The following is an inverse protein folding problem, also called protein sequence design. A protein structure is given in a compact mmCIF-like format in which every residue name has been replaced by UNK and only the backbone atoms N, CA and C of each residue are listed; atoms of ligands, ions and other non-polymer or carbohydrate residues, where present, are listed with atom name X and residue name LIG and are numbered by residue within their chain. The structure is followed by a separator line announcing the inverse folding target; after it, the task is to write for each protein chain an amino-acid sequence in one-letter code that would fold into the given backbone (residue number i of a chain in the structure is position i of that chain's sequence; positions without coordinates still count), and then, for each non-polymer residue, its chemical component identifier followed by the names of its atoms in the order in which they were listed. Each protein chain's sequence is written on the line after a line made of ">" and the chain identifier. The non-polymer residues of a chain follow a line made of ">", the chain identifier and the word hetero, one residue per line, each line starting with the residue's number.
data_IF_099688398048
#
_entry.id   IF_099688398048
#
_cell.length_a   1.000
_cell.length_b   1.000
_cell.length_c   1.000
_cell.angle_alpha   90.00
_cell.angle_beta   90.00
_cell.angle_gamma   90.00
#
_symmetry.space_group_name_H-M   'P 1'
#
loop_
_entity.id
_entity.type
_entity.pdbx_description
1 polymer ?
#
# COMPACT_ATOMS: atom_id res chain seq x y z
N UNK A 1 -96.61 -17.60 1.95
CA UNK A 1 -95.95 -16.58 1.81
C UNK A 1 -94.17 -16.76 2.06
N UNK A 2 -93.19 -16.86 1.09
CA UNK A 2 -92.21 -17.19 1.63
C UNK A 2 -90.87 -16.49 1.29
N UNK A 3 -90.43 -16.02 2.43
CA UNK A 3 -89.02 -14.54 2.44
C UNK A 3 -87.76 -15.48 2.53
N UNK A 4 -86.76 -15.09 1.06
CA UNK A 4 -86.26 -15.64 0.92
C UNK A 4 -84.98 -14.84 0.93
N UNK A 5 -84.20 -15.01 2.21
CA UNK A 5 -82.93 -13.83 2.88
C UNK A 5 -81.51 -14.45 2.29
N UNK A 6 -81.14 -13.72 1.62
CA UNK A 6 -79.84 -13.60 0.56
C UNK A 6 -78.48 -13.37 1.88
N UNK A 7 -77.33 -14.29 1.84
CA UNK A 7 -76.45 -14.03 3.12
C UNK A 7 -75.16 -13.69 2.27
N UNK A 8 -75.33 -12.14 2.46
CA UNK A 8 -73.78 -11.41 1.45
C UNK A 8 -72.42 -12.21 2.33
N UNK A 9 -72.52 -12.92 1.30
CA UNK A 9 -70.33 -13.31 2.24
C UNK A 9 -69.64 -12.48 1.30
N UNK A 10 -68.59 -12.08 2.55
CA UNK A 10 -67.90 -10.57 2.35
C UNK A 10 -66.61 -11.51 2.11
N UNK A 11 -65.84 -11.47 1.22
CA UNK A 11 -64.23 -11.81 1.02
C UNK A 11 -63.83 -11.03 1.74
N UNK A 12 -62.79 -11.56 2.95
CA UNK A 12 -61.49 -10.56 3.30
C UNK A 12 -60.56 -11.07 2.15
N UNK A 13 -60.06 -9.92 1.43
CA UNK A 13 -59.07 -10.33 0.60
C UNK A 13 -57.84 -10.06 1.29
N UNK A 14 -57.18 -10.77 1.65
CA UNK A 14 -55.46 -10.51 2.31
C UNK A 14 -54.41 -10.16 1.21
N UNK A 15 -54.57 -8.32 1.24
CA UNK A 15 -53.01 -8.03 0.58
C UNK A 15 -51.97 -8.62 1.70
N UNK A 16 -51.36 -9.16 0.65
CA UNK A 16 -49.68 -9.80 1.43
C UNK A 16 -48.70 -8.23 0.67
N UNK A 17 -48.65 -7.31 1.54
CA UNK A 17 -47.48 -6.03 0.91
C UNK A 17 -46.08 -6.95 0.63
N UNK A 18 -45.33 -7.10 -0.20
CA UNK A 18 -44.01 -7.59 0.08
C UNK A 18 -43.34 -6.72 0.29
N UNK A 19 -42.86 -6.59 0.81
CA UNK A 19 -41.91 -5.14 1.76
C UNK A 19 -40.42 -6.13 0.81
N UNK A 20 -40.25 -4.87 -0.02
CA UNK A 20 -39.14 -4.59 -1.15
C UNK A 20 -38.03 -3.95 0.03
N UNK A 21 -37.24 -4.48 0.30
CA UNK A 21 -36.10 -4.39 1.40
C UNK A 21 -35.00 -3.97 0.06
N UNK A 22 -34.86 -2.20 0.25
CA UNK A 22 -33.69 -2.16 -0.60
C UNK A 22 -32.24 -2.88 -0.43
N UNK A 23 -31.67 -3.49 -1.42
CA UNK A 23 -30.64 -4.35 -1.87
C UNK A 23 -29.72 -3.01 -1.57
N UNK A 24 -28.78 -3.13 -0.57
CA UNK A 24 -27.80 -1.98 -0.69
C UNK A 24 -26.84 -2.23 -1.48
N UNK A 25 -26.73 -1.85 -2.55
CA UNK A 25 -25.51 -2.07 -3.39
C UNK A 25 -24.32 -2.00 -2.79
N UNK A 26 -23.55 -2.87 -2.70
CA UNK A 26 -22.13 -3.22 -2.01
C UNK A 26 -21.43 -2.44 -3.36
N UNK A 27 -20.40 -1.46 -2.62
CA UNK A 27 -19.18 -0.93 -3.89
C UNK A 27 -18.79 -1.91 -4.70
N UNK A 28 -18.72 -2.18 -5.80
CA UNK A 28 -17.98 -3.07 -6.61
C UNK A 28 -16.41 -2.56 -7.35
N UNK A 29 -15.57 -3.39 -7.32
CA UNK A 29 -14.98 -2.65 -7.95
C UNK A 29 -15.01 -1.97 -9.35
N UNK A 30 -14.75 -0.73 -9.47
CA UNK A 30 -15.22 -0.01 -10.67
C UNK A 30 -16.20 1.14 -10.76
N UNK A 31 -16.79 0.70 -9.47
CA UNK A 31 -17.86 1.87 -9.18
C UNK A 31 -17.25 3.36 -9.29
N UNK A 32 -15.77 3.30 -9.17
CA UNK A 32 -15.18 5.29 -10.17
C UNK A 32 -15.08 5.21 -11.10
N UNK A 33 -15.18 4.61 -12.13
CA UNK A 33 -15.43 4.63 -13.63
C UNK A 33 -15.54 3.29 -14.47
N UNK A 34 -16.90 2.95 -14.74
CA UNK A 34 -17.32 1.61 -14.72
C UNK A 34 -16.34 1.01 -16.30
N UNK A 35 -15.86 -0.34 -15.81
CA UNK A 35 -14.98 -0.92 -16.91
C UNK A 35 -13.55 -0.33 -16.29
N UNK A 36 -13.29 0.16 -15.39
CA UNK A 36 -11.77 0.45 -15.23
C UNK A 36 -11.70 0.45 -13.27
N UNK A 37 -10.18 -0.21 -13.41
CA UNK A 37 -10.03 -0.50 -11.42
C UNK A 37 -9.23 1.15 -11.60
N UNK A 38 -9.74 1.82 -10.53
CA UNK A 38 -9.01 3.28 -10.48
C UNK A 38 -8.32 3.47 -9.05
N UNK A 39 -6.92 3.08 -9.29
CA UNK A 39 -6.27 2.94 -8.14
C UNK A 39 -5.23 4.11 -7.70
N UNK A 40 -5.18 4.69 -6.65
CA UNK A 40 -4.27 5.75 -6.86
C UNK A 40 -2.79 5.14 -6.36
N UNK A 41 -1.25 5.80 -6.65
CA UNK A 41 0.06 5.35 -6.43
C UNK A 41 0.64 6.57 -6.06
N UNK A 42 1.86 6.41 -5.81
CA UNK A 42 2.65 7.67 -4.98
C UNK A 42 3.65 7.84 -6.31
N UNK A 43 3.36 6.68 -7.50
CA UNK A 43 4.46 6.72 -8.47
C UNK A 43 6.25 7.35 -7.97
N UNK A 44 6.71 6.88 -7.18
CA UNK A 44 8.31 7.68 -6.59
C UNK A 44 8.58 6.60 -5.80
N UNK A 45 8.21 5.16 -5.29
CA UNK A 45 8.67 4.53 -4.77
C UNK A 45 9.60 3.08 -5.75
N UNK A 46 10.94 3.00 -6.19
CA UNK A 46 11.63 2.33 -6.98
C UNK A 46 11.73 0.98 -6.11
N UNK A 47 11.58 -0.13 -6.57
CA UNK A 47 11.37 -1.05 -7.94
C UNK A 47 9.45 -1.16 -7.87
N UNK A 48 8.42 -0.71 -6.94
CA UNK A 48 7.31 -0.84 -7.19
C UNK A 48 6.71 -0.05 -7.70
N UNK A 49 6.44 1.08 -7.65
CA UNK A 49 6.05 2.29 -8.75
C UNK A 49 6.60 3.50 -8.59
N UNK A 50 7.22 3.32 -10.06
CA UNK A 50 8.28 4.67 -10.34
C UNK A 50 8.12 5.24 -11.63
N UNK A 51 8.62 6.31 -11.94
CA UNK A 51 8.24 6.81 -13.59
C UNK A 51 9.81 7.14 -14.18
N UNK A 52 10.18 6.05 -15.24
CA UNK A 52 11.16 6.00 -15.82
C UNK A 52 10.52 6.51 -17.28
N UNK A 53 11.17 7.31 -18.21
CA UNK A 53 11.24 7.78 -19.33
C UNK A 53 9.57 7.96 -19.58
N UNK A 54 8.92 8.70 -18.76
CA UNK A 54 8.12 9.47 -18.89
C UNK A 54 6.35 8.35 -18.46
N UNK A 55 7.31 6.84 -18.28
CA UNK A 55 6.09 5.85 -18.30
C UNK A 55 5.91 6.15 -16.64
N UNK A 56 5.07 5.41 -16.39
CA UNK A 56 4.82 4.43 -14.93
C UNK A 56 5.08 3.53 -15.24
N UNK A 57 5.76 2.65 -14.29
CA UNK A 57 6.30 1.34 -14.13
C UNK A 57 6.35 0.59 -13.06
N UNK A 58 7.32 -0.07 -12.94
CA UNK A 58 7.08 -1.23 -11.20
C UNK A 58 6.49 -2.38 -11.07
N UNK A 59 6.53 -2.86 -10.14
CA UNK A 59 6.13 -4.23 -10.30
C UNK A 59 4.70 -3.72 -9.45
N UNK A 60 4.51 -3.17 -8.60
CA UNK A 60 2.64 -2.66 -8.51
C UNK A 60 2.23 -2.69 -9.62
N UNK A 61 2.73 -1.79 -10.77
CA UNK A 61 2.06 -1.67 -11.98
C UNK A 61 1.65 -3.07 -12.61
N UNK A 62 2.71 -3.75 -12.78
CA UNK A 62 2.79 -5.04 -13.66
C UNK A 62 1.71 -5.67 -13.01
N UNK A 63 1.86 -6.15 -11.62
CA UNK A 63 1.00 -6.81 -10.62
C UNK A 63 -0.50 -6.15 -11.43
N UNK A 64 -1.04 -4.63 -10.76
CA UNK A 64 -2.40 -4.55 -10.72
C UNK A 64 -2.33 -4.77 -12.23
N UNK A 65 -2.04 -4.17 -13.83
CA UNK A 65 -2.60 -5.05 -14.62
C UNK A 65 -2.62 -5.91 -14.74
N UNK A 66 -1.92 -7.22 -14.70
CA UNK A 66 -2.12 -8.32 -14.51
C UNK A 66 -3.46 -8.51 -14.15
N UNK A 67 -4.01 -8.15 -12.54
CA UNK A 67 -4.54 -8.21 -12.07
C UNK A 67 -6.23 -7.32 -12.53
N UNK A 68 -5.86 -6.53 -13.11
CA UNK A 68 -7.18 -5.86 -13.89
C UNK A 68 -7.24 -6.96 -14.97
N UNK A 69 -6.59 -7.20 -15.76
CA UNK A 69 -6.91 -8.32 -16.72
C UNK A 69 -7.80 -9.21 -16.59
N UNK A 70 -7.17 -9.73 -15.29
CA UNK A 70 -8.18 -10.94 -14.66
C UNK A 70 -9.29 -10.96 -14.25
N UNK A 71 -9.98 -9.65 -14.18
CA UNK A 71 -10.85 -9.04 -13.64
C UNK A 71 -11.51 -8.64 -14.60
N UNK A 72 -11.30 -8.46 -15.67
CA UNK A 72 -12.01 -7.64 -17.30
C UNK A 72 -11.98 -6.61 -17.06
N UNK A 73 -11.25 -5.74 -16.23
CA UNK A 73 -11.12 -4.10 -16.29
C UNK A 73 -9.81 -3.74 -16.80
N UNK A 74 -9.99 -2.04 -17.26
CA UNK A 74 -9.01 -2.25 -17.58
C UNK A 74 -8.19 -0.65 -16.01
N UNK A 75 -7.27 -0.74 -16.06
CA UNK A 75 -6.11 -0.39 -14.84
C UNK A 75 -6.23 1.27 -15.55
N UNK A 76 -6.26 2.32 -14.28
CA UNK A 76 -6.86 3.45 -14.66
C UNK A 76 -5.62 4.11 -13.39
N UNK A 77 -4.26 4.40 -13.56
CA UNK A 77 -3.82 4.79 -12.33
C UNK A 77 -4.05 6.33 -12.02
N UNK A 78 -3.58 6.83 -10.79
CA UNK A 78 -4.04 8.36 -10.25
C UNK A 78 -2.80 8.36 -9.44
N UNK A 79 -1.91 9.25 -9.91
CA UNK A 79 -0.58 9.90 -8.94
C UNK A 79 -1.04 10.80 -8.26
N UNK A 80 -0.40 10.30 -6.86
CA UNK A 80 -0.87 11.76 -6.07
C UNK A 80 0.33 11.10 -4.96
N UNK A 81 0.53 11.87 -4.00
CA UNK A 81 1.47 12.22 -2.91
C UNK A 81 0.88 11.01 -1.92
N UNK A 82 1.61 9.92 -1.29
CA UNK A 82 1.72 9.25 -0.71
C UNK A 82 0.75 9.23 0.63
N UNK A 83 0.72 10.45 1.55
CA UNK A 83 0.11 10.60 2.42
C UNK A 83 -1.43 11.03 2.18
N UNK A 84 -2.06 11.46 0.96
CA UNK A 84 -2.83 11.16 0.45
C UNK A 84 -4.31 10.41 0.07
N UNK A 85 -3.02 9.23 -0.17
CA UNK A 85 -3.79 8.09 -0.95
C UNK A 85 -4.87 7.55 0.20
N UNK A 86 -4.98 7.54 1.25
CA UNK A 86 -6.03 6.98 2.18
C UNK A 86 -7.34 7.67 2.35
N UNK A 87 -6.71 9.32 1.96
CA UNK A 87 -8.20 10.07 2.12
C UNK A 87 -8.57 10.30 0.76
N UNK A 88 -7.96 9.62 0.10
CA UNK A 88 -8.87 9.92 -1.51
C UNK A 88 -9.44 8.34 -1.39
N UNK A 89 -8.72 7.45 -0.87
CA UNK A 89 -9.88 6.11 -1.03
C UNK A 89 -10.86 6.44 0.03
N UNK A 90 -11.35 6.64 0.89
CA UNK A 90 -12.30 7.22 1.34
C UNK A 90 -13.24 7.88 0.66
N UNK A 91 -12.84 9.39 0.92
CA UNK A 91 -13.42 9.78 -0.36
C UNK A 91 -14.34 9.87 -1.86
N UNK A 92 -13.86 8.36 -2.32
CA UNK A 92 -14.06 7.37 -3.23
C UNK A 92 -13.80 8.09 -4.29
N UNK A 93 -12.41 8.82 -4.18
CA UNK A 93 -11.78 8.61 -5.30
C UNK A 93 -11.10 7.90 -6.18
N UNK A 94 -11.12 6.65 -5.35
CA UNK A 94 -10.23 5.36 -6.00
C UNK A 94 -11.43 4.08 -5.58
N UNK A 95 -11.06 3.03 -6.33
CA UNK A 95 -11.55 2.11 -5.81
C UNK A 95 -10.34 1.34 -5.07
N UNK A 96 -9.38 1.41 -5.32
CA UNK A 96 -7.92 0.89 -4.42
C UNK A 96 -6.70 1.95 -4.18
N UNK A 97 -5.62 1.39 -3.18
CA UNK A 97 -4.67 1.57 -3.35
C UNK A 97 -3.72 0.42 -4.10
N UNK A 98 -2.89 1.00 -4.89
CA UNK A 98 -1.79 0.14 -4.86
C UNK A 98 -0.35 1.56 -5.46
N UNK A 99 0.02 1.04 -4.18
CA UNK A 99 1.51 1.77 -4.14
C UNK A 99 2.29 1.04 -3.04
N UNK A 100 2.65 -0.33 -3.05
CA UNK A 100 3.45 -0.30 -1.98
C UNK A 100 2.92 -0.64 -0.58
N UNK A 101 2.17 0.23 -0.11
CA UNK A 101 1.39 0.26 1.33
C UNK A 101 1.71 -1.15 2.08
N UNK A 102 2.68 -0.41 3.15
CA UNK A 102 2.99 -1.43 4.28
C UNK A 102 1.31 -1.36 5.42
N UNK A 103 1.18 -2.31 5.65
CA UNK A 103 0.26 -3.23 6.80
C UNK A 103 0.64 -2.80 8.12
N UNK A 104 0.07 -1.95 9.15
CA UNK A 104 0.37 -1.77 10.02
C UNK A 104 -1.46 -1.10 10.86
N UNK A 105 -1.03 -1.34 12.43
CA UNK A 105 -2.45 -0.99 13.31
C UNK A 105 -3.06 0.40 12.72
N UNK A 106 -2.18 1.33 12.59
CA UNK A 106 -3.19 2.49 12.13
C UNK A 106 -3.49 2.53 10.85
N UNK A 107 -2.90 1.95 10.15
CA UNK A 107 -3.67 2.29 8.68
C UNK A 107 -4.84 0.94 8.28
N UNK A 108 -4.76 -0.08 9.29
CA UNK A 108 -6.02 -1.08 9.21
C UNK A 108 -7.16 -0.89 10.36
N UNK A 109 -6.78 0.31 10.99
CA UNK A 109 -8.13 1.09 12.00
C UNK A 109 -8.91 1.91 10.45
N UNK A 110 -8.24 2.28 9.36
CA UNK A 110 -8.98 3.38 8.71
C UNK A 110 -9.23 2.45 7.10
N UNK A 111 -8.61 1.09 6.67
CA UNK A 111 -8.53 0.74 5.34
C UNK A 111 -8.48 -1.01 5.71
N UNK A 112 -8.88 -1.86 4.46
CA UNK A 112 -8.73 -3.47 4.85
C UNK A 112 -7.65 -3.36 3.79
N UNK A 113 -7.24 -4.70 4.18
CA UNK A 113 -6.10 -4.86 3.17
C UNK A 113 -5.72 -6.19 2.32
N UNK A 114 -5.68 -6.14 1.28
CA UNK A 114 -4.73 -7.58 0.70
C UNK A 114 -3.54 -8.03 0.01
N UNK A 115 -3.04 -8.25 1.29
CA UNK A 115 -1.44 -8.62 1.16
C UNK A 115 -1.00 -9.36 -0.24
N UNK A 116 0.53 -8.69 -0.81
CA UNK A 116 1.05 -9.09 -1.83
C UNK A 116 2.02 -9.82 -1.97
N UNK A 117 3.35 -8.91 -1.08
CA UNK A 117 4.64 -9.11 -0.62
C UNK A 117 4.57 -9.05 0.55
N UNK A 118 6.02 -9.95 1.25
CA UNK A 118 6.09 -9.22 2.57
C UNK A 118 7.91 -8.64 2.62
N UNK A 119 8.57 -7.68 2.89
CA UNK A 119 9.70 -6.81 2.56
C UNK A 119 9.87 -6.22 4.21
N UNK A 120 11.50 -6.22 4.33
CA UNK A 120 11.84 -5.52 5.56
C UNK A 120 12.59 -4.33 4.93
N UNK A 121 12.81 -3.59 6.09
CA UNK A 121 13.68 -2.10 5.51
C UNK A 121 14.99 -2.21 5.60
N UNK A 122 16.10 -1.23 5.62
CA UNK A 122 17.22 -0.82 6.05
C UNK A 122 17.71 0.55 6.03
N UNK A 123 18.12 0.38 6.84
CA UNK A 123 19.48 2.00 7.25
C UNK A 123 20.25 2.36 6.15
N UNK A 124 20.11 3.01 5.67
CA UNK A 124 20.75 3.29 3.87
C UNK A 124 21.49 4.92 4.50
N UNK A 125 22.75 4.75 4.48
CA UNK A 125 23.70 6.14 4.46
C UNK A 125 24.86 6.06 3.21
N UNK A 126 25.44 7.72 3.50
CA UNK A 126 26.54 7.76 2.44
C UNK A 126 27.39 6.85 2.26
N UNK A 127 28.08 6.34 1.35
CA UNK A 127 29.27 5.44 1.40
C UNK A 127 30.34 6.25 1.97
N UNK A 128 30.98 5.17 2.85
CA UNK A 128 32.15 5.47 3.79
C UNK A 128 31.40 6.10 4.78
N UNK A 129 30.02 6.06 4.93
CA UNK A 129 29.51 6.51 6.43
C UNK A 129 29.70 7.28 7.24
N UNK A 130 29.81 8.40 6.69
CA UNK A 130 30.72 10.19 7.83
C UNK A 130 29.90 9.61 9.05
N UNK A 131 28.71 9.25 8.78
CA UNK A 131 27.96 9.72 10.61
C UNK A 131 28.12 8.76 11.65
N UNK A 132 28.93 7.49 10.87
CA UNK A 132 29.07 6.41 12.39
C UNK A 132 28.06 5.89 12.58
N UNK A 133 26.94 5.76 11.70
CA UNK A 133 25.73 4.87 12.04
C UNK A 133 25.66 2.93 11.96
N UNK A 134 25.40 2.64 12.75
CA UNK A 134 25.69 1.12 13.16
C UNK A 134 24.57 0.12 12.36
N UNK A 135 23.98 0.91 12.70
CA UNK A 135 22.43 0.36 12.22
C UNK A 135 20.90 0.83 13.07
N UNK A 136 20.03 0.16 12.53
CA UNK A 136 18.64 0.91 13.87
C UNK A 136 19.13 0.60 15.12
N UNK A 137 19.67 1.54 15.55
CA UNK A 137 20.12 1.88 17.45
C UNK A 137 20.53 2.32 17.29
N UNK A 138 20.82 3.00 18.63
CA UNK A 138 21.41 4.21 19.12
C UNK A 138 22.35 5.31 18.50
N UNK A 139 22.93 4.81 17.32
CA UNK A 139 23.95 5.52 16.78
C UNK A 139 22.94 6.55 15.90
N UNK A 140 21.78 6.29 15.28
CA UNK A 140 20.76 6.85 14.83
C UNK A 140 20.54 8.49 16.07
N UNK A 141 20.87 8.49 17.08
CA UNK A 141 20.66 9.42 17.36
C UNK A 141 21.05 11.15 17.77
N UNK A 142 20.48 11.78 17.77
CA UNK A 142 21.18 13.08 17.15
C UNK A 142 21.25 13.37 15.71
N UNK A 143 21.07 12.32 14.91
CA UNK A 143 21.34 12.18 13.45
C UNK A 143 20.01 12.88 12.87
N UNK A 144 20.02 13.32 11.29
CA UNK A 144 19.18 13.48 10.61
C UNK A 144 18.79 12.26 10.02
N UNK A 145 17.78 11.73 10.21
CA UNK A 145 16.97 10.63 9.38
C UNK A 145 16.05 11.38 8.28
N UNK A 146 16.04 11.14 6.64
CA UNK A 146 15.51 11.12 6.22
C UNK A 146 14.54 10.12 5.80
N UNK A 147 12.94 10.45 5.53
CA UNK A 147 11.63 9.54 5.63
C UNK A 147 10.56 10.08 4.50
N UNK A 148 10.13 9.04 3.92
CA UNK A 148 8.77 9.17 3.19
C UNK A 148 7.88 9.90 4.51
N UNK A 149 7.05 11.29 3.86
CA UNK A 149 6.15 11.32 4.57
C UNK A 149 4.70 10.70 4.39
N UNK A 150 4.68 10.52 5.80
CA UNK A 150 3.19 9.29 5.88
C UNK A 150 4.01 8.02 5.55
N UNK A 151 5.02 7.55 5.05
CA UNK A 151 5.48 6.37 4.73
C UNK A 151 5.58 5.32 6.01
N UNK A 152 5.91 3.95 6.42
CA UNK A 152 6.00 3.38 7.75
C UNK A 152 7.67 3.77 7.94
N UNK A 153 8.43 3.89 7.22
CA UNK A 153 9.38 4.56 7.57
C UNK A 153 9.61 5.69 8.56
N UNK A 154 8.68 6.54 8.57
CA UNK A 154 8.38 7.99 9.45
C UNK A 154 7.93 7.71 10.76
N UNK A 155 7.08 6.16 10.39
CA UNK A 155 6.60 5.86 11.72
C UNK A 155 7.98 5.25 12.54
N UNK A 156 8.45 4.49 12.07
CA UNK A 156 9.41 3.91 12.43
C UNK A 156 10.88 4.48 13.10
N UNK A 157 11.04 5.69 12.24
CA UNK A 157 12.52 6.81 12.53
C UNK A 157 11.10 7.84 14.05
N UNK A 158 10.03 7.58 13.87
CA UNK A 158 9.67 8.74 15.27
C UNK A 158 9.57 7.45 16.44
N UNK A 159 9.54 6.29 16.52
CA UNK A 159 9.73 5.49 17.15
C UNK A 159 10.77 5.75 17.60
N UNK A 160 11.96 5.39 17.07
CA UNK A 160 13.15 5.25 17.02
C UNK A 160 13.61 6.50 18.30
N UNK A 161 13.08 7.94 17.51
CA UNK A 161 13.59 8.95 18.24
C UNK A 161 13.15 8.90 19.69
N UNK A 162 12.15 8.25 19.96
CA UNK A 162 11.53 8.22 21.30
C UNK A 162 12.49 7.59 22.30
N UNK A 163 13.20 6.45 21.73
CA UNK A 163 13.66 5.70 22.57
C UNK A 163 15.30 6.43 22.43
N UNK A 164 15.78 7.11 21.39
CA UNK A 164 16.86 7.93 22.33
C UNK A 164 16.81 9.15 23.41
N UNK A 165 15.33 9.36 23.16
CA UNK A 165 15.27 10.29 24.55
C UNK A 165 15.17 9.58 25.84
N UNK A 166 14.43 8.44 25.79
CA UNK A 166 14.47 7.77 26.77
C UNK A 166 15.28 7.51 27.34
N UNK A 167 16.78 6.70 26.58
CA UNK A 167 17.90 6.63 26.53
C UNK A 167 18.65 7.79 26.82
N UNK A 168 17.87 8.88 27.31
CA UNK A 168 18.64 10.47 27.52
C UNK A 168 19.80 10.59 26.39
N UNK A 169 19.94 10.28 24.95
CA UNK A 169 20.81 10.48 24.05
C UNK A 169 19.62 11.61 23.29
N UNK A 170 20.56 12.26 22.60
CA UNK A 170 20.11 13.36 21.49
C UNK A 170 18.94 13.06 20.65
N UNK A 171 17.87 13.76 21.11
CA UNK A 171 16.78 13.13 19.94
C UNK A 171 17.65 13.77 18.55
N UNK A 172 16.61 12.35 17.79
CA UNK A 172 16.96 12.42 15.85
C UNK A 172 16.24 13.48 15.49
N UNK A 173 16.51 14.15 14.44
CA UNK A 173 16.08 15.24 13.41
C UNK A 173 15.40 13.99 12.36
N UNK A 174 14.16 14.06 12.70
CA UNK A 174 12.95 13.61 11.15
C UNK A 174 12.82 14.24 10.25
N UNK A 175 13.26 14.24 9.47
CA UNK A 175 13.12 14.96 7.95
C UNK A 175 12.34 14.27 6.93
N UNK A 176 11.31 14.59 6.77
CA UNK A 176 10.11 14.13 5.97
C UNK A 176 9.97 14.83 4.45
N UNK A 177 9.78 14.00 3.25
CA UNK A 177 9.78 14.20 1.80
C UNK A 177 8.71 13.93 1.36
N UNK A 178 8.35 14.49 0.51
CA UNK A 178 6.85 14.13 -0.31
C UNK A 178 7.52 12.68 -1.15
N UNK A 179 8.52 12.38 -1.78
CA UNK A 179 9.45 11.10 -2.49
C UNK A 179 10.06 10.45 -1.40
N UNK A 180 10.20 9.08 -1.83
CA UNK A 180 11.13 8.26 -1.28
C UNK A 180 12.43 8.69 -2.13
N UNK A 181 12.81 9.43 -3.83
CA UNK A 181 14.03 9.70 -4.09
C UNK A 181 13.96 10.70 -3.60
N UNK A 182 13.53 11.96 -3.06
CA UNK A 182 13.97 12.94 -2.27
C UNK A 182 14.81 12.83 -1.21
N UNK A 183 14.32 11.58 -0.42
CA UNK A 183 15.36 11.95 0.96
C UNK A 183 16.69 10.57 0.13
N UNK A 184 16.74 10.13 -0.68
CA UNK A 184 17.95 9.60 -0.99
C UNK A 184 18.31 10.90 -1.86
N UNK A 185 18.65 11.78 -2.08
CA UNK A 185 19.20 12.73 -2.76
C UNK A 185 19.30 13.24 -1.65
N UNK A 186 18.88 13.73 -0.49
CA UNK A 186 19.22 14.39 0.87
C UNK A 186 20.38 13.55 1.21
N UNK A 187 20.68 12.15 1.64
CA UNK A 187 21.37 11.74 1.88
C UNK A 187 22.66 11.82 1.31
N UNK A 188 22.71 11.63 -0.13
CA UNK A 188 23.49 11.80 -1.17
C UNK A 188 24.05 13.18 -1.05
N UNK A 189 23.50 14.32 -0.86
CA UNK A 189 23.86 15.41 -0.80
C UNK A 189 24.57 15.79 0.84
N UNK A 190 24.38 14.94 1.58
CA UNK A 190 25.18 15.12 2.94
C UNK A 190 23.98 16.41 4.28
N UNK A 191 22.82 16.55 3.55
CA UNK A 191 21.54 16.92 4.03
C UNK A 191 21.18 16.24 5.35
N UNK A 192 20.69 14.82 5.52
CA UNK A 192 20.40 13.53 6.11
C UNK A 192 21.37 12.73 6.32
N UNK A 193 21.85 12.23 7.26
CA UNK A 193 22.85 11.49 7.43
C UNK A 193 23.08 9.70 7.00
N UNK A 194 21.43 9.46 7.24
CA UNK A 194 20.71 8.45 6.49
C UNK A 194 19.30 8.34 5.86
N UNK A 195 18.82 7.44 5.55
CA UNK A 195 17.19 7.34 5.65
C UNK A 195 16.81 5.86 5.48
N UNK A 196 15.77 5.67 6.12
CA UNK A 196 15.22 4.14 5.86
C UNK A 196 14.39 3.88 4.53
N UNK A 197 15.10 2.49 4.46
CA UNK A 197 14.65 1.95 2.78
C UNK A 197 14.18 0.60 3.39
N UNK A 198 13.04 0.77 2.21
CA UNK A 198 12.73 -1.30 2.18
C UNK A 198 13.97 -1.73 1.27
N UNK A 199 13.92 -2.84 1.79
CA UNK A 199 15.56 -3.87 1.08
C UNK A 199 14.94 -3.69 -0.36
N UNK A 200 14.06 -4.23 -0.90
CA UNK A 200 14.33 -4.37 -2.69
C UNK A 200 14.05 -2.84 -2.65
N UNK A 201 14.14 -1.47 -2.43
CA UNK A 201 14.26 -0.30 -2.43
C UNK A 201 15.74 -0.06 -2.50
N UNK A 202 16.44 -0.18 -1.22
CA UNK A 202 17.75 -0.50 -1.24
C UNK A 202 18.53 -1.30 -2.32
N UNK A 203 18.39 -2.33 -2.98
CA UNK A 203 19.04 -3.10 -3.72
C UNK A 203 18.79 -2.10 -5.09
N UNK A 204 17.87 -1.65 -5.57
CA UNK A 204 17.47 -0.79 -6.46
C UNK A 204 17.81 0.69 -6.40
N UNK A 205 18.23 1.12 -5.33
CA UNK A 205 19.32 2.70 -5.74
C UNK A 205 20.60 2.14 -5.74
N UNK A 206 20.90 1.19 -4.91
CA UNK A 206 22.30 0.79 -4.88
C UNK A 206 22.62 0.58 -6.54
N UNK A 207 21.96 -0.16 -7.52
CA UNK A 207 21.92 -0.61 -8.68
C UNK A 207 22.26 1.09 -9.65
N UNK A 208 20.96 1.80 -9.01
CA UNK A 208 20.82 3.19 -9.39
C UNK A 208 22.15 4.02 -9.89
N UNK A 209 22.59 3.98 -8.56
CA UNK A 209 23.72 4.70 -8.21
C UNK A 209 24.85 4.01 -7.12
N UNK A 210 25.68 3.21 -8.30
CA UNK A 210 26.45 2.61 -7.76
C UNK A 210 27.82 3.45 -6.77
N UNK A 211 28.28 2.79 -5.75
CA UNK A 211 29.17 3.37 -5.25
C UNK A 211 28.83 5.51 -4.41
N UNK A 212 27.25 5.48 -4.43
CA UNK A 212 26.83 6.42 -3.46
C UNK A 212 26.84 6.45 -2.13
N UNK A 213 25.64 5.15 -2.03
CA UNK A 213 25.35 4.56 -0.63
C UNK A 213 25.88 3.22 -0.34
N UNK A 214 26.09 3.09 0.79
CA UNK A 214 25.69 1.76 1.91
C UNK A 214 24.66 1.12 2.68
N UNK A 215 24.49 0.19 2.89
CA UNK A 215 23.35 0.22 4.32
C UNK A 215 24.48 -0.14 5.87
N UNK A 216 23.61 0.38 6.61
CA UNK A 216 24.43 0.37 7.85
C UNK A 216 23.48 -0.71 8.48
N UNK A 217 24.13 -1.69 9.44
CA UNK A 217 23.63 -2.89 10.44
C UNK A 217 22.67 -3.85 9.04
N UNK A 218 22.16 -4.25 9.77
CA UNK A 218 21.31 -6.05 9.15
C UNK A 218 19.60 -5.14 8.40
N UNK A 219 19.19 -5.66 7.96
CA UNK A 219 17.73 -5.68 8.12
C UNK A 219 16.71 -5.33 8.75
N UNK A 220 15.63 -5.05 9.03
CA UNK A 220 14.72 -4.70 10.28
C UNK A 220 13.15 -5.34 9.50
N UNK A 221 12.61 -5.74 10.51
CA UNK A 221 10.75 -5.83 9.78
C UNK A 221 10.49 -6.89 9.02
N UNK A 222 11.54 -7.96 8.80
CA UNK A 222 11.46 -8.48 7.46
C UNK A 222 10.02 -9.59 7.16
N UNK A 223 9.21 -9.46 8.09
CA UNK A 223 7.65 -9.71 8.17
C UNK A 223 6.94 -8.82 7.82
N UNK A 224 7.21 -7.51 7.45
CA UNK A 224 6.46 -6.71 7.45
C UNK A 224 5.46 -7.08 5.70
N UNK A 225 4.50 -6.70 5.47
CA UNK A 225 3.38 -7.00 4.24
C UNK A 225 3.21 -5.55 4.06
N UNK A 226 3.39 -5.74 2.49
CA UNK A 226 2.88 -4.86 1.72
C UNK A 226 1.56 -4.98 1.07
N UNK A 227 0.08 -4.55 0.96
CA UNK A 227 -0.52 -4.80 0.40
C UNK A 227 -1.08 -3.35 -0.41
N UNK A 228 -2.33 -4.04 -1.12
CA UNK A 228 -3.04 -3.39 -1.99
C UNK A 228 -4.19 -2.54 -0.82
N UNK A 229 -4.68 -1.78 -0.53
CA UNK A 229 -5.52 -1.21 0.06
C UNK A 229 -6.71 -0.87 -0.38
N UNK A 230 -8.21 -1.38 0.29
CA UNK A 230 -9.78 -1.32 0.05
C UNK A 230 -10.61 -0.62 1.01
N UNK A 231 -11.14 0.11 1.30
CA UNK A 231 -12.04 1.15 1.70
C UNK A 231 -12.58 0.47 3.19
N UNK A 232 -12.69 0.49 4.35
CA UNK A 232 -12.47 0.01 5.18
C UNK A 232 -14.49 -0.98 5.60
N UNK A 233 -14.13 -2.11 5.43
CA UNK A 233 -15.75 -2.64 5.53
C UNK A 233 -15.85 -3.70 4.21
N UNK A 234 -15.32 -2.80 2.71
CA UNK A 234 -15.56 -3.52 1.73
C UNK A 234 -15.36 -4.95 1.55
N UNK A 235 -16.08 -5.35 2.15
CA UNK A 235 -15.86 -7.04 1.62
C UNK A 235 -15.86 -7.29 0.00
N UNK A 236 -16.64 -6.88 -0.65
CA UNK A 236 -16.82 -6.93 -1.82
C UNK A 236 -15.37 -7.12 -2.85
N UNK A 237 -14.84 -5.37 -2.89
CA UNK A 237 -13.38 -5.29 -3.78
C UNK A 237 -12.44 -6.07 -2.82
N UNK A 238 -12.60 -6.41 -1.38
CA UNK A 238 -11.48 -7.31 -1.25
C UNK A 238 -11.94 -8.59 -1.52
N UNK A 239 -12.79 -9.31 -1.62
CA UNK A 239 -12.48 -10.52 -1.77
C UNK A 239 -12.22 -10.76 -3.39
N UNK A 240 -12.53 -9.70 -4.31
CA UNK A 240 -12.51 -9.53 -5.86
C UNK A 240 -11.06 -9.74 -6.08
N UNK A 241 -9.88 -9.04 -5.26
CA UNK A 241 -8.72 -8.62 -5.47
C UNK A 241 -8.65 -9.49 -4.71
N UNK A 242 -8.51 -10.73 -3.59
CA UNK A 242 -7.86 -12.27 -3.50
C UNK A 242 -8.16 -12.94 -4.36
N UNK A 243 -9.45 -13.36 -4.98
CA UNK A 243 -9.49 -14.18 -5.90
C UNK A 243 -8.77 -13.97 -7.00
N UNK A 244 -8.74 -12.53 -7.89
CA UNK A 244 -7.60 -12.19 -8.82
C UNK A 244 -6.23 -12.57 -8.30
N UNK A 245 -6.02 -12.48 -7.29
CA UNK A 245 -4.63 -12.83 -7.00
C UNK A 245 -4.25 -14.46 -6.92
N UNK A 246 -4.92 -14.72 -6.01
CA UNK A 246 -4.93 -16.37 -6.38
C UNK A 246 -4.78 -16.85 -7.82
N UNK A 247 -5.61 -16.20 -8.64
CA UNK A 247 -5.95 -16.91 -9.68
C UNK A 247 -4.10 -16.48 -10.81
N UNK A 248 -3.87 -15.04 -10.26
CA UNK A 248 -2.20 -14.99 -11.00
C UNK A 248 -1.17 -16.17 -9.89
N UNK A 249 -1.29 -16.32 -8.62
CA UNK A 249 -0.23 -17.47 -8.09
C UNK A 249 -0.58 -18.49 -8.98
N UNK A 250 -1.91 -18.69 -9.08
CA UNK A 250 -2.15 -19.98 -9.78
C UNK A 250 -1.24 -20.52 -11.38
N UNK A 251 -1.79 -19.28 -12.06
CA UNK A 251 -1.61 -19.19 -13.54
C UNK A 251 0.44 -19.19 -13.56
N UNK A 252 0.90 -18.81 -12.09
CA UNK A 252 2.60 -18.82 -12.32
C UNK A 252 2.64 -17.50 -12.96
N UNK A 253 1.80 -16.58 -12.48
CA UNK A 253 1.96 -14.59 -13.85
C UNK A 253 2.74 -14.13 -12.25
N UNK A 254 2.37 -14.69 -10.94
CA UNK A 254 3.14 -13.78 -10.03
C UNK A 254 4.21 -13.95 -9.69
N UNK A 255 4.33 -15.09 -9.98
CA UNK A 255 5.76 -15.51 -9.87
C UNK A 255 6.67 -15.52 -10.98
N UNK A 256 6.42 -15.31 -12.34
CA UNK A 256 7.09 -14.19 -13.23
C UNK A 256 7.09 -12.60 -12.56
N UNK A 257 6.08 -12.27 -12.50
CA UNK A 257 6.67 -10.99 -11.99
C UNK A 257 7.94 -11.15 -10.73
N UNK A 258 7.67 -11.70 -9.80
CA UNK A 258 8.84 -11.63 -8.52
C UNK A 258 9.79 -12.21 -9.50
N UNK A 259 10.25 -12.81 -10.75
CA UNK A 259 11.44 -12.85 -11.04
C UNK A 259 11.62 -11.99 -11.94
N UNK A 260 10.86 -11.52 -12.77
CA UNK A 260 11.13 -10.38 -13.63
C UNK A 260 11.70 -9.00 -13.02
N UNK A 261 11.27 -8.57 -11.73
CA UNK A 261 11.48 -7.36 -11.02
C UNK A 261 13.17 -7.92 -10.43
N UNK A 262 13.59 -9.20 -10.28
CA UNK A 262 14.41 -9.33 -9.55
C UNK A 262 14.48 -9.66 -7.80
N UNK A 263 13.21 -9.73 -7.44
CA UNK A 263 13.43 -10.07 -5.88
C UNK A 263 13.34 -11.56 -5.62
N UNK A 264 13.83 -11.26 -4.23
CA UNK A 264 14.22 -12.63 -3.76
C UNK A 264 12.87 -13.81 -3.58
N UNK A 265 12.62 -15.17 -3.18
CA UNK A 265 11.70 -15.75 -3.14
C UNK A 265 11.22 -15.77 -1.50
N UNK A 266 12.13 -15.11 -1.00
CA UNK A 266 11.77 -14.90 0.16
C UNK A 266 10.48 -13.69 0.59
N UNK A 267 10.34 -12.96 -0.26
CA UNK A 267 9.56 -11.76 -0.52
C UNK A 267 8.13 -12.63 -0.89
N UNK A 268 8.07 -13.47 -1.06
CA UNK A 268 6.92 -14.09 -1.61
C UNK A 268 6.00 -13.99 -0.68
N UNK A 269 4.32 -14.34 -0.60
CA UNK A 269 3.56 -14.75 0.28
C UNK A 269 2.68 -15.92 -0.07
N UNK A 270 3.11 -16.25 -1.29
CA UNK A 270 2.35 -17.27 -1.74
C UNK A 270 2.93 -18.92 -2.53
#
# INVERSE_FOLDING_TARGET
>A
MFSTSIKTLRLLGCMSTLAVMPIASQAAIGDVAPGKLTYGTAATFMPFEFVKDGKLTGFDIDLITALSKSLQLQPAPLPMEFKGLIPALQGKRLDIINSAMYVNPTRAEQVDFVPYLKIGSRVVVRKGNPAGITGRDLSLCGKNIAVTLGGIEESQARVDNRHCVDAKKPAMNVMTFPAATDSAVAVAQGRADAEFLSTPGTVALFSEKPGVFEAAGEEFEADTHIAFAVRKGDAETKAQLEKGLQKLVKDGTYKQLIEKWNFPDSVAIF
#
